data_IF_805477796552
#
_entry.id   IF_805477796552
#
_cell.length_a   1.000
_cell.length_b   1.000
_cell.length_c   1.000
_cell.angle_alpha   90.00
_cell.angle_beta   90.00
_cell.angle_gamma   90.00
#
_symmetry.space_group_name_H-M   'P 1'
#
loop_
_entity.id
_entity.type
_entity.pdbx_description
1 polymer ?
#
# COMPACT_ATOMS: atom_id res chain seq x y z
N UNK A 1 69.16 -15.95 23.20
CA UNK A 1 68.11 -16.45 24.67
C UNK A 1 67.09 -17.33 23.73
N UNK A 2 67.00 -18.34 23.49
CA UNK A 2 65.90 -18.94 22.79
C UNK A 2 64.57 -19.14 24.03
N UNK A 3 63.15 -18.66 23.56
CA UNK A 3 62.10 -19.29 24.55
C UNK A 3 61.17 -19.97 23.09
N UNK A 4 61.06 -20.72 23.21
CA UNK A 4 60.24 -22.13 22.20
C UNK A 4 58.94 -21.93 22.52
N UNK A 5 58.15 -21.80 21.17
CA UNK A 5 56.74 -21.95 20.73
C UNK A 5 56.47 -23.07 21.34
N UNK A 6 55.23 -23.46 22.19
CA UNK A 6 54.47 -24.46 22.20
C UNK A 6 52.92 -24.41 21.67
N UNK A 7 52.72 -24.63 20.71
CA UNK A 7 51.36 -25.71 20.06
C UNK A 7 50.38 -26.30 20.66
N UNK A 8 49.43 -25.70 20.85
CA UNK A 8 48.39 -26.80 21.78
C UNK A 8 47.23 -26.75 20.10
N UNK A 9 47.43 -27.65 20.17
CA UNK A 9 46.38 -28.75 18.99
C UNK A 9 45.14 -29.07 19.93
N UNK A 10 43.94 -28.46 19.62
CA UNK A 10 42.92 -29.36 20.40
C UNK A 10 42.24 -29.90 19.25
N UNK A 11 42.20 -30.64 19.14
CA UNK A 11 41.31 -32.04 18.44
C UNK A 11 39.69 -31.82 18.73
N UNK A 12 38.77 -31.46 18.10
CA UNK A 12 37.30 -31.36 18.69
C UNK A 12 36.87 -32.77 17.00
N UNK A 13 36.65 -33.79 17.91
CA UNK A 13 36.07 -34.74 17.29
C UNK A 13 34.68 -34.86 17.42
N UNK A 14 34.50 -34.96 15.84
CA UNK A 14 32.87 -34.52 15.52
C UNK A 14 31.99 -35.82 15.61
N UNK A 15 31.54 -36.28 16.30
CA UNK A 15 30.32 -37.35 16.55
C UNK A 15 29.11 -36.85 15.65
N UNK A 16 29.16 -37.81 14.65
CA UNK A 16 27.73 -37.75 13.14
C UNK A 16 26.93 -38.63 14.08
N UNK A 17 25.60 -38.44 14.62
CA UNK A 17 24.10 -38.84 15.21
C UNK A 17 23.56 -39.08 14.34
N UNK A 18 23.35 -40.05 13.42
CA UNK A 18 22.22 -40.50 12.56
C UNK A 18 21.04 -40.91 13.46
N UNK A 19 20.01 -40.05 13.11
CA UNK A 19 18.71 -40.90 13.39
C UNK A 19 17.48 -40.67 12.25
N UNK A 20 17.80 -42.14 12.14
CA UNK A 20 16.85 -42.55 10.99
C UNK A 20 14.87 -42.34 11.46
N UNK A 21 14.54 -41.59 11.64
CA UNK A 21 12.93 -41.67 11.55
C UNK A 21 12.52 -41.96 10.57
N UNK A 22 11.90 -43.42 11.02
CA UNK A 22 10.76 -44.62 10.06
C UNK A 22 9.46 -43.72 9.62
N UNK A 23 8.84 -43.84 8.77
CA UNK A 23 7.23 -43.64 7.72
C UNK A 23 6.80 -43.83 9.30
N UNK A 24 6.08 -43.55 9.98
CA UNK A 24 4.37 -44.20 9.90
C UNK A 24 3.28 -43.39 9.48
N UNK A 25 2.60 -44.57 8.00
CA UNK A 25 1.51 -43.93 7.79
C UNK A 25 0.30 -44.80 8.69
N UNK A 26 -0.35 -43.64 9.62
CA UNK A 26 -1.61 -44.28 9.57
C UNK A 26 -3.43 -44.03 8.61
N UNK A 27 -3.25 -44.70 7.31
CA UNK A 27 -4.86 -44.67 6.98
C UNK A 27 -6.28 -44.64 7.99
N UNK A 28 -6.69 -43.53 8.18
CA UNK A 28 -8.16 -44.06 8.55
C UNK A 28 -9.27 -43.39 7.73
N UNK A 29 -9.80 -44.73 7.25
CA UNK A 29 -10.57 -44.97 6.10
C UNK A 29 -12.10 -44.49 7.25
N UNK A 30 -12.85 -43.92 6.08
CA UNK A 30 -14.20 -43.45 5.57
C UNK A 30 -15.28 -44.06 6.91
N UNK A 31 -16.55 -43.15 7.04
CA UNK A 31 -17.87 -43.56 6.91
C UNK A 31 -18.38 -42.42 7.84
N UNK A 32 -19.72 -41.98 6.88
CA UNK A 32 -20.85 -42.18 6.57
C UNK A 32 -21.44 -40.68 6.74
N UNK A 33 -21.86 -40.11 6.05
CA UNK A 33 -23.51 -39.45 5.57
C UNK A 33 -24.32 -40.23 5.85
N UNK A 34 -25.41 -39.74 6.65
CA UNK A 34 -26.83 -39.22 6.13
C UNK A 34 -27.85 -38.11 6.44
N UNK A 35 -28.33 -37.69 5.21
CA UNK A 35 -29.63 -37.23 5.38
C UNK A 35 -30.57 -36.52 6.15
N UNK A 36 -30.79 -35.43 5.65
CA UNK A 36 -32.28 -34.63 5.45
C UNK A 36 -33.39 -34.35 6.70
N UNK A 37 -33.90 -33.34 6.37
CA UNK A 37 -34.93 -33.00 6.24
C UNK A 37 -35.54 -31.58 6.12
N UNK A 38 -36.49 -30.95 4.68
CA UNK A 38 -36.69 -30.30 4.71
C UNK A 38 -38.31 -29.62 5.87
N UNK A 39 -38.51 -28.87 5.83
CA UNK A 39 -39.92 -28.14 5.86
C UNK A 39 -39.84 -26.88 5.89
N UNK A 40 -40.54 -27.03 4.45
CA UNK A 40 -41.90 -25.73 3.79
C UNK A 40 -42.98 -25.70 4.11
N UNK A 41 -43.34 -24.35 4.95
CA UNK A 41 -44.62 -24.04 4.69
C UNK A 41 -44.76 -22.24 5.03
N UNK A 42 -45.31 -21.82 3.89
CA UNK A 42 -46.30 -21.74 3.01
C UNK A 42 -47.30 -20.77 4.08
N UNK A 43 -47.50 -19.27 3.21
CA UNK A 43 -49.10 -18.36 2.90
C UNK A 43 -49.47 -17.83 4.30
N UNK A 44 -49.62 -16.69 3.88
CA UNK A 44 -51.10 -16.09 3.31
C UNK A 44 -51.11 -14.60 2.96
N UNK A 45 -51.34 -14.60 1.80
CA UNK A 45 -51.74 -13.15 1.49
C UNK A 45 -53.10 -12.82 2.26
N UNK A 46 -53.24 -11.68 2.63
CA UNK A 46 -54.89 -10.80 2.54
C UNK A 46 -54.66 -9.45 1.51
N UNK A 47 -55.37 -9.64 0.93
CA UNK A 47 -55.83 -8.47 0.12
C UNK A 47 -56.76 -8.06 0.91
N UNK A 48 -56.72 -6.45 1.11
CA UNK A 48 -58.42 -6.07 1.09
C UNK A 48 -58.01 -4.35 0.29
N UNK A 49 -58.52 -3.77 -0.86
CA UNK A 49 -58.40 -2.95 -1.69
C UNK A 49 -59.55 -1.86 -0.57
N UNK A 50 -59.87 -0.36 -0.36
CA UNK A 50 -60.63 0.24 -0.36
C UNK A 50 -60.66 1.66 -1.12
N UNK A 51 -60.83 1.56 -2.61
CA UNK A 51 -61.11 3.49 -3.56
C UNK A 51 -62.15 3.94 -2.43
N UNK A 52 -61.48 5.47 -2.32
CA UNK A 52 -62.91 6.16 -2.61
C UNK A 52 -62.05 7.57 -2.52
N UNK A 53 -62.71 8.06 -4.17
CA UNK A 53 -62.34 9.23 -5.15
C UNK A 53 -63.23 10.48 -4.67
N UNK A 54 -62.67 11.92 -4.82
CA UNK A 54 -63.33 13.07 -5.51
C UNK A 54 -62.96 13.68 -4.33
N UNK A 55 -62.61 14.81 -4.19
CA UNK A 55 -62.99 16.08 -4.80
C UNK A 55 -61.89 17.33 -5.30
N UNK A 56 -62.22 17.68 -6.10
CA UNK A 56 -61.38 19.23 -6.73
C UNK A 56 -62.20 20.06 -5.91
N UNK A 57 -60.81 21.04 -6.03
CA UNK A 57 -61.32 22.70 -5.76
C UNK A 57 -59.50 23.13 -6.55
N UNK A 58 -60.53 24.16 -7.14
CA UNK A 58 -59.92 25.05 -8.06
C UNK A 58 -59.54 26.52 -7.17
N UNK A 59 -58.45 26.44 -7.05
CA UNK A 59 -57.74 28.27 -6.80
C UNK A 59 -57.00 28.84 -7.37
N UNK A 60 -56.97 29.24 -8.16
CA UNK A 60 -56.04 29.84 -9.18
C UNK A 60 -55.40 31.37 -8.03
N UNK A 61 -53.99 31.05 -7.67
CA UNK A 61 -53.17 32.40 -7.12
C UNK A 61 -52.19 32.35 -8.36
N UNK A 62 -51.81 33.40 -8.25
CA UNK A 62 -50.44 33.57 -9.43
C UNK A 62 -49.23 33.31 -9.08
N UNK A 63 -48.75 32.66 -10.39
CA UNK A 63 -47.30 32.56 -10.20
C UNK A 63 -46.68 33.96 -10.62
N UNK A 64 -45.66 34.19 -9.77
CA UNK A 64 -44.33 34.99 -9.36
C UNK A 64 -43.05 34.18 -10.07
N UNK A 65 -42.80 34.13 -11.25
CA UNK A 65 -42.01 33.70 -11.81
C UNK A 65 -40.76 34.32 -11.20
N UNK A 66 -39.82 34.02 -10.19
CA UNK A 66 -38.64 34.20 -9.78
C UNK A 66 -37.71 33.06 -10.40
N UNK A 67 -36.99 33.76 -11.95
CA UNK A 67 -36.36 33.03 -11.97
C UNK A 67 -34.96 33.56 -11.58
N UNK A 68 -34.70 32.65 -10.57
CA UNK A 68 -33.37 32.13 -9.79
C UNK A 68 -32.58 31.26 -10.62
N UNK A 69 -31.99 31.30 -11.85
CA UNK A 69 -30.98 30.71 -12.27
C UNK A 69 -29.68 31.30 -11.70
N UNK A 70 -29.78 30.00 -10.34
CA UNK A 70 -28.36 30.13 -9.82
C UNK A 70 -27.95 28.27 -10.82
N UNK A 71 -27.20 29.01 -11.95
CA UNK A 71 -25.84 28.10 -12.41
C UNK A 71 -25.34 27.43 -10.97
N UNK A 72 -25.43 26.36 -10.41
CA UNK A 72 -24.76 25.78 -9.99
C UNK A 72 -23.80 25.25 -10.46
N UNK A 73 -22.72 26.33 -10.84
CA UNK A 73 -21.39 25.25 -11.65
C UNK A 73 -20.66 24.25 -10.82
N UNK A 74 -21.12 23.34 -10.78
CA UNK A 74 -20.77 22.51 -10.27
C UNK A 74 -18.95 22.27 -11.08
N UNK A 75 -18.17 22.97 -10.72
CA UNK A 75 -17.12 22.40 -11.38
C UNK A 75 -16.43 21.26 -11.30
N UNK A 76 -17.04 19.93 -12.12
CA UNK A 76 -16.55 18.82 -12.31
C UNK A 76 -15.30 19.17 -12.53
N UNK A 77 -14.19 19.07 -11.40
CA UNK A 77 -12.67 19.23 -11.43
C UNK A 77 -12.62 17.45 -11.39
N UNK A 78 -12.04 17.41 -12.82
CA UNK A 78 -11.44 15.91 -13.01
C UNK A 78 -10.50 15.99 -11.93
N UNK A 79 -10.69 14.79 -10.80
CA UNK A 79 -10.17 14.27 -9.70
C UNK A 79 -8.37 13.73 -10.40
N UNK A 80 -7.64 14.52 -9.62
CA UNK A 80 -6.18 14.03 -10.02
C UNK A 80 -5.68 12.90 -8.99
N UNK A 81 -4.52 12.46 -9.60
CA UNK A 81 -3.80 11.41 -9.24
C UNK A 81 -2.78 11.71 -7.84
N UNK A 82 -2.83 11.15 -7.06
CA UNK A 82 -1.76 11.44 -6.01
C UNK A 82 -0.40 10.76 -6.03
N UNK A 83 0.75 10.95 -6.36
CA UNK A 83 2.00 10.39 -5.86
C UNK A 83 2.86 10.45 -4.78
N UNK A 84 2.23 9.70 -3.69
CA UNK A 84 3.04 10.27 -2.31
C UNK A 84 3.92 8.96 -2.53
N UNK A 85 4.91 9.12 -2.08
CA UNK A 85 6.16 8.78 -2.01
C UNK A 85 7.04 9.15 -0.57
N UNK A 86 7.92 7.86 -0.56
CA UNK A 86 8.85 8.29 0.90
C UNK A 86 9.79 7.75 0.26
N UNK A 87 11.24 8.34 -0.01
CA UNK A 87 12.93 7.81 -0.50
C UNK A 87 13.75 8.87 0.81
N UNK A 88 15.18 7.86 0.67
CA UNK A 88 15.85 8.14 1.10
C UNK A 88 17.30 8.45 0.40
N UNK A 89 17.85 9.61 0.55
CA UNK A 89 19.23 9.85 0.04
C UNK A 89 19.75 9.64 0.65
N UNK A 90 21.63 9.76 0.37
CA UNK A 90 22.57 9.57 1.38
C UNK A 90 23.04 8.08 0.68
N UNK A 91 23.65 7.00 1.87
CA UNK A 91 24.32 5.90 1.56
C UNK A 91 23.17 4.89 1.61
N UNK A 92 23.04 4.63 0.43
CA UNK A 92 22.42 3.12 0.12
C UNK A 92 23.32 2.06 0.03
N UNK A 93 22.08 0.64 0.23
CA UNK A 93 23.05 -0.54 0.44
C UNK A 93 23.67 -0.80 -0.71
N UNK A 94 23.19 -1.13 -1.73
CA UNK A 94 23.40 -1.13 -3.52
C UNK A 94 23.87 -0.38 -4.14
N UNK A 95 23.80 0.66 -3.72
CA UNK A 95 23.91 2.14 -5.01
C UNK A 95 25.13 3.03 -4.39
N UNK A 96 25.24 2.85 -3.24
CA UNK A 96 26.33 3.56 -2.42
C UNK A 96 25.94 4.89 -2.06
N UNK A 97 26.17 6.50 -1.83
CA UNK A 97 26.01 7.59 -1.47
C UNK A 97 25.33 8.00 -2.87
N UNK A 98 23.96 8.49 -2.57
CA UNK A 98 23.47 9.28 -3.97
C UNK A 98 22.56 10.32 -2.89
N UNK A 99 22.59 11.11 -4.37
CA UNK A 99 21.63 12.36 -3.84
C UNK A 99 20.16 12.69 -4.29
N UNK A 100 19.62 11.34 -4.75
CA UNK A 100 18.34 11.41 -5.20
C UNK A 100 17.69 9.87 -4.75
N UNK A 101 17.50 9.37 -4.01
CA UNK A 101 16.97 7.85 -3.96
C UNK A 101 16.51 7.25 -4.99
N UNK A 102 16.61 5.92 -4.52
CA UNK A 102 15.89 5.40 -5.60
C UNK A 102 14.26 5.18 -6.01
N UNK A 103 13.63 5.37 -4.51
CA UNK A 103 12.05 5.86 -4.83
C UNK A 103 11.67 6.98 -5.51
N UNK A 104 12.94 8.12 -5.25
CA UNK A 104 12.50 9.07 -5.57
C UNK A 104 12.62 9.40 -7.32
N UNK A 105 13.31 8.40 -7.72
CA UNK A 105 13.54 8.37 -9.42
C UNK A 105 12.13 7.97 -9.94
N UNK A 106 11.82 7.01 -9.23
CA UNK A 106 10.65 6.22 -9.65
C UNK A 106 9.23 7.14 -9.78
N UNK A 107 9.33 8.18 -9.11
CA UNK A 107 8.53 8.35 -8.28
C UNK A 107 8.00 9.90 -9.57
N UNK A 108 9.75 10.40 -10.10
CA UNK A 108 9.99 11.61 -11.29
C UNK A 108 9.48 10.85 -12.42
N UNK A 109 9.61 9.22 -12.54
CA UNK A 109 9.50 8.75 -14.22
C UNK A 109 7.97 8.53 -14.19
N UNK A 110 6.74 8.62 -13.08
CA UNK A 110 5.43 8.36 -12.73
C UNK A 110 4.61 9.34 -13.19
N UNK A 111 5.84 10.58 -12.43
CA UNK A 111 5.29 12.07 -12.77
C UNK A 111 5.43 12.61 -14.12
N UNK A 112 6.68 12.20 -14.92
CA UNK A 112 7.16 12.65 -15.98
C UNK A 112 5.44 11.83 -16.95
N UNK A 113 5.16 10.67 -16.95
CA UNK A 113 4.29 10.43 -18.23
C UNK A 113 2.80 10.47 -17.31
N UNK A 114 1.99 10.96 -16.32
CA UNK A 114 1.36 11.42 -15.93
C UNK A 114 0.96 12.48 -15.98
N UNK A 115 2.22 13.42 -16.20
CA UNK A 115 1.96 14.98 -16.76
C UNK A 115 1.15 16.18 -15.31
N UNK A 116 -0.11 16.76 -16.05
CA UNK A 116 -0.62 17.54 -15.51
C UNK A 116 -1.84 17.00 -14.34
N UNK A 117 -2.58 15.52 -15.18
CA UNK A 117 -2.78 14.57 -14.12
C UNK A 117 -2.49 14.11 -12.98
N UNK A 118 -1.02 14.33 -12.39
CA UNK A 118 -0.87 13.75 -11.22
C UNK A 118 -0.73 14.80 -10.28
N UNK A 119 -0.75 15.37 -8.81
CA UNK A 119 0.36 15.90 -8.28
C UNK A 119 1.61 15.18 -7.44
N UNK A 120 2.58 15.46 -7.01
CA UNK A 120 3.27 14.81 -6.57
C UNK A 120 3.50 15.52 -4.22
N UNK A 121 4.05 14.18 -3.57
CA UNK A 121 3.68 14.55 -2.15
C UNK A 121 5.17 13.13 -1.86
N UNK A 122 5.50 14.34 -1.60
CA UNK A 122 7.32 13.24 -1.01
C UNK A 122 6.74 13.78 0.84
N UNK A 123 6.56 12.26 0.91
CA UNK A 123 6.63 11.65 2.43
C UNK A 123 8.17 12.24 3.37
N UNK A 124 8.25 13.44 3.50
CA UNK A 124 10.02 13.81 3.96
C UNK A 124 9.91 13.71 6.04
N UNK A 125 10.80 13.27 5.84
CA UNK A 125 10.52 12.81 7.69
C UNK A 125 10.90 14.09 8.35
N UNK A 126 10.12 14.80 9.39
CA UNK A 126 11.06 15.75 10.44
C UNK A 126 12.41 15.68 10.73
N UNK A 127 12.52 14.75 11.26
CA UNK A 127 13.97 14.21 11.77
C UNK A 127 14.47 13.09 10.41
N UNK A 128 15.55 13.89 10.31
CA UNK A 128 15.85 12.58 8.90
C UNK A 128 16.94 12.12 9.51
N UNK A 129 16.64 11.15 8.66
CA UNK A 129 17.23 9.79 8.74
C UNK A 129 18.67 9.67 9.10
N UNK A 130 19.33 8.84 9.98
CA UNK A 130 20.99 9.09 9.47
C UNK A 130 21.86 9.05 8.07
N UNK A 131 22.38 9.75 7.84
CA UNK A 131 23.54 9.72 6.25
C UNK A 131 23.55 8.73 5.96
N UNK A 132 25.22 7.76 7.38
CA UNK A 132 25.74 6.58 7.24
C UNK A 132 24.15 5.69 7.38
N UNK A 133 24.60 4.22 6.53
CA UNK A 133 24.35 3.54 5.69
C UNK A 133 23.60 2.25 7.44
N UNK A 134 24.85 2.16 8.08
CA UNK A 134 25.03 1.38 9.35
C UNK A 134 23.94 1.84 10.22
N UNK A 135 24.02 3.16 10.90
CA UNK A 135 23.13 4.26 11.52
C UNK A 135 21.84 4.36 10.95
N UNK A 136 21.24 4.77 10.23
CA UNK A 136 20.04 4.27 9.25
C UNK A 136 19.31 2.99 9.34
N UNK A 137 20.25 1.92 9.59
CA UNK A 137 19.71 0.90 9.86
C UNK A 137 19.33 0.60 11.13
N UNK A 138 20.31 0.80 11.88
CA UNK A 138 19.54 0.68 13.27
C UNK A 138 18.99 1.62 13.68
N UNK A 139 18.86 2.65 13.49
CA UNK A 139 17.72 3.90 13.68
C UNK A 139 16.35 3.07 13.24
N UNK A 140 15.68 2.51 11.94
CA UNK A 140 15.15 1.78 11.26
C UNK A 140 14.74 0.75 12.34
N UNK A 141 15.72 -0.05 12.81
CA UNK A 141 15.28 -1.26 13.51
C UNK A 141 14.71 -0.61 15.02
N UNK A 142 15.21 0.37 15.38
CA UNK A 142 14.38 0.87 16.98
C UNK A 142 12.87 1.41 16.38
N UNK A 143 13.05 2.25 15.16
CA UNK A 143 11.44 2.56 15.30
C UNK A 143 10.36 1.40 15.01
N UNK A 144 11.06 0.58 14.22
CA UNK A 144 10.08 -0.97 14.22
C UNK A 144 9.98 -1.41 15.17
N UNK A 145 10.91 -1.51 16.21
CA UNK A 145 10.97 -2.56 17.46
C UNK A 145 10.05 -1.46 18.34
N UNK A 146 10.01 -0.18 18.57
CA UNK A 146 9.16 0.59 19.21
C UNK A 146 7.90 0.76 18.47
N UNK A 147 7.41 0.48 17.35
CA UNK A 147 6.08 0.83 16.62
C UNK A 147 5.96 1.96 16.78
N UNK A 148 7.19 3.03 16.23
CA UNK A 148 6.89 4.46 16.46
C UNK A 148 6.20 4.79 15.05
N UNK A 149 6.03 6.30 15.37
CA UNK A 149 5.15 6.75 13.72
C UNK A 149 6.04 8.03 13.86
N UNK A 150 6.82 7.96 12.49
CA UNK A 150 7.84 9.01 12.75
C UNK A 150 6.71 10.33 11.74
N UNK A 151 6.83 11.78 12.20
CA UNK A 151 6.58 12.59 11.67
C UNK A 151 7.07 12.87 10.14
N UNK A 152 6.38 13.65 9.49
CA UNK A 152 6.81 14.37 8.12
C UNK A 152 6.09 15.68 8.20
N UNK A 153 6.92 16.22 7.06
CA UNK A 153 6.70 17.62 6.82
C UNK A 153 5.61 17.83 5.93
N UNK A 154 5.14 18.99 5.92
CA UNK A 154 3.62 19.34 5.43
C UNK A 154 2.36 18.39 5.52
N UNK A 155 2.53 17.85 6.31
CA UNK A 155 1.51 16.78 6.69
C UNK A 155 -0.23 17.12 6.46
N UNK A 156 0.09 18.20 7.07
CA UNK A 156 -1.57 18.88 7.36
C UNK A 156 -1.87 19.63 5.99
N UNK A 157 -0.86 19.77 4.67
CA UNK A 157 -0.84 20.51 4.01
C UNK A 157 -1.64 19.85 2.42
N UNK A 158 -1.79 18.56 2.77
CA UNK A 158 -2.74 17.64 2.00
C UNK A 158 -3.78 17.37 2.28
N UNK A 159 -4.07 17.90 0.90
CA UNK A 159 -5.82 17.71 0.82
C UNK A 159 -6.33 16.79 -0.05
N UNK A 160 -7.07 15.35 1.18
CA UNK A 160 -6.90 14.57 0.03
C UNK A 160 -8.12 13.85 -0.81
N UNK A 161 -9.00 15.15 -0.53
CA UNK A 161 -10.90 15.54 -1.36
C UNK A 161 -10.28 15.18 -2.88
N UNK A 162 -9.05 15.36 -2.84
CA UNK A 162 -8.81 16.28 -4.24
C UNK A 162 -8.57 15.27 -5.40
N UNK A 163 -7.94 14.06 -5.16
CA UNK A 163 -7.48 12.73 -5.55
C UNK A 163 -8.39 11.46 -5.18
N UNK A 164 -9.05 10.73 -6.13
CA UNK A 164 -9.92 9.60 -6.32
C UNK A 164 -8.54 8.27 -5.93
N UNK A 165 -7.49 8.38 -6.88
CA UNK A 165 -6.21 7.39 -7.06
C UNK A 165 -5.24 8.17 -6.42
N UNK A 166 -4.75 7.44 -5.79
CA UNK A 166 -3.00 7.48 -5.03
C UNK A 166 -1.79 6.26 -5.13
N UNK A 167 -1.06 6.83 -6.16
CA UNK A 167 0.26 5.94 -6.24
C UNK A 167 1.07 5.72 -5.28
N UNK A 168 1.54 4.82 -4.24
CA UNK A 168 1.86 5.43 -3.36
C UNK A 168 3.79 4.76 -3.06
N UNK A 169 4.92 4.73 -2.91
CA UNK A 169 6.11 4.94 -3.28
C UNK A 169 6.78 4.38 -2.25
N UNK A 170 7.75 3.70 -1.62
CA UNK A 170 8.66 3.26 -0.53
C UNK A 170 9.68 2.03 -1.03
N UNK A 171 10.34 2.28 -0.43
CA UNK A 171 11.73 1.46 -0.34
C UNK A 171 11.18 0.30 0.52
N UNK A 172 12.00 -1.14 0.38
CA UNK A 172 11.43 -2.05 1.86
C UNK A 172 12.62 -1.79 2.29
N UNK A 173 12.01 -1.95 3.87
CA UNK A 173 13.13 -1.99 5.18
C UNK A 173 13.09 -2.86 5.69
N UNK A 174 13.80 -4.31 5.86
CA UNK A 174 13.48 -5.20 7.28
C UNK A 174 11.86 -5.90 6.58
N UNK A 175 11.85 -5.99 5.21
CA UNK A 175 11.41 -7.11 4.69
C UNK A 175 9.84 -6.45 4.78
N UNK A 176 9.48 -4.87 5.20
CA UNK A 176 8.26 -4.41 5.37
C UNK A 176 8.30 -3.00 4.52
N UNK A 177 7.28 -2.28 4.86
CA UNK A 177 7.47 -0.56 4.85
C UNK A 177 8.17 0.21 6.09
N UNK A 178 8.75 0.92 5.67
CA UNK A 178 9.51 2.21 6.79
C UNK A 178 8.23 2.77 8.19
N UNK A 179 8.45 2.76 8.57
CA UNK A 179 7.48 3.22 10.19
C UNK A 179 6.71 4.35 8.95
N UNK A 180 7.28 5.46 8.87
CA UNK A 180 6.91 7.05 7.93
C UNK A 180 5.84 6.41 7.19
N UNK A 181 5.67 5.10 6.29
CA UNK A 181 4.45 5.42 5.63
C UNK A 181 3.10 4.21 6.47
N UNK A 182 3.54 3.86 7.73
CA UNK A 182 2.19 3.47 8.66
C UNK A 182 2.23 5.13 8.70
N UNK A 183 2.36 6.29 9.44
CA UNK A 183 2.03 7.26 9.62
C UNK A 183 1.36 8.03 8.63
N UNK A 184 1.71 7.89 7.81
CA UNK A 184 0.56 8.21 5.90
C UNK A 184 -0.32 7.98 6.05
N UNK A 185 -0.02 6.58 6.15
CA UNK A 185 -1.87 5.26 5.75
C UNK A 185 -2.71 5.74 7.04
N UNK A 186 -2.33 6.30 8.08
CA UNK A 186 -2.86 6.18 9.52
C UNK A 186 -3.39 7.33 9.70
N UNK A 187 -2.87 8.35 8.97
CA UNK A 187 -3.33 10.03 8.64
C UNK A 187 -4.58 10.04 8.32
N UNK A 188 -4.64 9.83 6.73
CA UNK A 188 -5.63 10.46 5.92
C UNK A 188 -6.43 9.43 5.50
N UNK A 189 -8.27 9.81 5.54
CA UNK A 189 -8.94 8.80 4.38
C UNK A 189 -8.97 8.24 3.51
N UNK A 190 -8.77 7.52 3.30
CA UNK A 190 -8.51 6.88 2.07
C UNK A 190 -9.82 5.81 1.36
N UNK A 191 -11.08 5.98 2.05
CA UNK A 191 -12.23 5.60 1.96
C UNK A 191 -12.54 5.72 0.41
N UNK A 192 -13.31 4.40 -0.35
CA UNK A 192 -13.16 4.67 -1.73
C UNK A 192 -12.15 5.25 -2.71
N UNK A 193 -11.17 5.48 -2.46
CA UNK A 193 -9.79 5.58 -3.48
C UNK A 193 -9.26 4.84 -3.82
N UNK A 194 -8.79 4.15 -5.01
CA UNK A 194 -7.98 2.98 -5.80
C UNK A 194 -6.51 3.36 -5.42
N UNK A 195 -6.28 3.05 -4.76
CA UNK A 195 -4.01 2.83 -4.15
C UNK A 195 -3.72 1.70 -4.94
N UNK A 196 -2.92 2.30 -5.92
CA UNK A 196 -1.71 1.55 -6.78
C UNK A 196 -0.28 1.62 -5.81
N UNK A 197 0.75 0.72 -6.12
CA UNK A 197 1.83 0.12 -5.04
C UNK A 197 2.90 0.07 -6.10
N UNK A 198 4.10 1.09 -5.69
CA UNK A 198 5.62 0.34 -6.04
C UNK A 198 6.36 0.64 -5.07
N UNK A 199 7.81 -0.07 -5.28
CA UNK A 199 8.55 -0.01 -4.26
C UNK A 199 10.02 -0.61 -5.01
N UNK A 200 10.96 0.29 -4.60
CA UNK A 200 12.60 -0.35 -4.71
C UNK A 200 12.84 -1.17 -3.44
N UNK A 201 13.68 -1.95 -3.68
CA UNK A 201 14.49 -2.88 -3.13
C UNK A 201 15.79 -3.25 -3.09
N UNK A 202 16.65 -4.04 -2.77
CA UNK A 202 17.62 -4.55 -3.10
C UNK A 202 17.78 -6.62 -2.79
N UNK A 203 16.66 -6.63 -3.84
CA UNK A 203 16.51 -8.56 -3.74
C UNK A 203 15.03 -9.06 -2.96
N UNK A 204 14.69 -8.17 -2.26
CA UNK A 204 13.44 -8.98 -1.50
C UNK A 204 11.58 -8.78 -2.79
N UNK A 205 12.15 -8.27 -3.69
CA UNK A 205 10.67 -7.49 -4.85
C UNK A 205 9.33 -7.06 -3.45
N UNK A 206 8.47 -7.55 -3.30
CA UNK A 206 8.00 -6.63 -2.60
C UNK A 206 7.54 -6.95 -1.19
N UNK A 207 7.90 -8.03 -1.06
CA UNK A 207 8.09 -8.62 0.50
C UNK A 207 7.05 -8.88 1.39
N UNK A 208 5.55 -8.99 0.66
CA UNK A 208 4.12 -9.15 1.17
C UNK A 208 3.56 -8.13 1.09
N UNK A 209 4.83 -6.74 1.43
CA UNK A 209 3.96 -5.51 1.53
C UNK A 209 2.62 -4.86 1.04
N UNK A 210 2.52 -5.46 -0.51
CA UNK A 210 1.21 -5.29 -1.01
C UNK A 210 0.18 -5.77 -0.19
N UNK A 211 -0.13 -6.93 -0.12
CA UNK A 211 -0.87 -7.92 0.70
C UNK A 211 -0.93 -7.35 1.80
N UNK A 212 -0.18 -6.73 2.69
CA UNK A 212 -0.38 -6.24 4.54
C UNK A 212 -0.89 -4.74 3.77
N UNK A 213 -0.44 -4.08 3.11
CA UNK A 213 -1.35 -2.79 3.20
C UNK A 213 -3.02 -2.70 2.51
N UNK A 214 -3.45 -3.73 1.49
CA UNK A 214 -4.66 -4.19 1.50
C UNK A 214 -5.17 -4.25 2.34
N UNK A 215 -4.55 -5.24 3.53
CA UNK A 215 -5.60 -5.73 4.53
C UNK A 215 -5.50 -4.89 5.42
N UNK A 216 -4.58 -3.81 5.45
CA UNK A 216 -5.02 -2.88 6.71
C UNK A 216 -5.96 -1.70 5.78
N UNK A 217 -5.91 -1.18 4.74
CA UNK A 217 -6.58 -0.13 3.98
C UNK A 217 -8.40 -0.91 3.65
N UNK A 218 -8.75 -1.31 4.40
CA UNK A 218 -10.27 -1.87 4.22
C UNK A 218 -11.23 -1.42 3.40
N UNK A 219 -11.00 -0.08 3.52
CA UNK A 219 -11.83 0.80 2.88
C UNK A 219 -11.61 1.46 1.79
N UNK A 220 -10.27 1.37 1.12
CA UNK A 220 -9.91 1.52 -0.28
C UNK A 220 -9.80 0.06 -0.88
N UNK A 221 -9.47 0.68 -2.36
CA UNK A 221 -9.44 -0.40 -3.41
C UNK A 221 -8.14 -0.35 -3.48
N UNK A 222 -7.37 -1.64 -2.70
CA UNK A 222 -5.25 -1.51 -2.96
C UNK A 222 -5.52 -2.25 -3.93
N UNK A 223 -4.88 -2.23 -4.90
CA UNK A 223 -4.59 -2.97 -6.27
C UNK A 223 -3.13 -3.47 -5.86
N UNK A 224 -2.74 -4.84 -5.81
CA UNK A 224 -1.62 -5.41 -5.25
C UNK A 224 -0.97 -5.94 -6.49
N UNK A 225 -0.92 -5.56 -8.15
CA UNK A 225 -0.18 -5.54 -8.82
C UNK A 225 0.66 -4.67 -9.17
N UNK A 226 1.21 -4.52 -7.80
CA UNK A 226 2.39 -3.07 -7.68
C UNK A 226 3.80 -3.64 -8.81
N UNK A 227 4.61 -2.61 -8.38
CA UNK A 227 5.88 -2.03 -9.54
C UNK A 227 7.05 -2.34 -8.34
N UNK A 228 7.62 -3.62 -8.58
CA UNK A 228 8.47 -3.57 -7.88
C UNK A 228 10.19 -3.36 -8.36
N UNK A 229 10.86 -3.10 -8.17
CA UNK A 229 11.92 -2.62 -9.14
C UNK A 229 13.59 -2.57 -7.80
N UNK A 230 14.69 -2.98 -8.13
CA UNK A 230 15.70 -3.06 -7.50
C UNK A 230 16.41 -1.82 -7.45
N UNK A 231 16.81 -1.12 -6.59
CA UNK A 231 17.65 0.14 -6.81
C UNK A 231 18.81 0.42 -7.80
N UNK A 232 19.32 -0.37 -7.83
CA UNK A 232 19.95 -0.33 -8.98
C UNK A 232 19.99 -0.45 -10.43
N UNK A 233 18.96 -0.95 -10.78
CA UNK A 233 17.82 -0.73 -11.44
C UNK A 233 17.07 0.71 -11.89
N UNK A 234 16.39 0.74 -10.84
CA UNK A 234 15.71 2.20 -10.94
C UNK A 234 16.44 3.00 -10.99
N UNK A 235 18.00 3.39 -11.44
CA UNK A 235 18.48 4.33 -11.51
C UNK A 235 18.46 4.40 -13.39
N UNK A 236 18.45 3.30 -13.67
CA UNK A 236 18.68 3.30 -15.46
C UNK A 236 17.42 3.70 -15.84
N UNK A 237 17.99 4.48 -17.19
CA UNK A 237 16.62 5.33 -17.79
C UNK A 237 15.86 3.95 -18.74
N UNK A 238 16.24 2.95 -18.93
CA UNK A 238 15.37 1.79 -18.86
C UNK A 238 14.43 1.58 -18.31
N UNK A 239 14.50 1.67 -16.79
CA UNK A 239 13.38 1.31 -16.03
C UNK A 239 12.34 2.88 -16.09
N UNK A 240 12.83 3.42 -17.16
CA UNK A 240 11.02 4.90 -17.11
C UNK A 240 10.23 3.79 -18.03
N UNK A 241 10.80 3.21 -19.00
CA UNK A 241 9.53 2.58 -20.12
C UNK A 241 9.29 1.27 -19.20
N UNK A 242 9.99 0.73 -18.23
CA UNK A 242 9.18 -0.38 -17.06
C UNK A 242 7.79 -0.19 -16.59
N UNK A 243 8.36 1.54 -15.68
CA UNK A 243 6.82 2.16 -15.04
C UNK A 243 6.37 2.57 -16.27
N UNK A 244 6.39 3.11 -17.10
CA UNK A 244 4.96 3.71 -18.54
C UNK A 244 4.60 2.56 -19.09
N UNK A 245 4.91 0.96 -19.03
CA UNK A 245 4.36 -0.06 -19.54
C UNK A 245 3.32 -0.58 -17.90
N UNK A 246 3.46 -0.17 -16.78
CA UNK A 246 2.94 -0.98 -15.41
C UNK A 246 1.67 0.27 -16.18
N UNK A 247 1.92 1.98 -15.86
CA UNK A 247 0.66 2.48 -15.78
C UNK A 247 0.19 2.47 -16.90
N UNK A 248 0.23 2.00 -18.11
CA UNK A 248 -0.45 1.60 -18.97
C UNK A 248 -1.24 0.36 -19.02
N UNK A 249 -0.78 -0.59 -17.96
CA UNK A 249 -1.53 -1.71 -17.67
C UNK A 249 -2.24 -1.40 -16.64
N UNK A 250 -2.52 -0.68 -15.36
CA UNK A 250 -3.39 0.31 -14.94
C UNK A 250 -4.61 1.15 -15.52
N UNK A 251 -4.00 1.05 -16.84
CA UNK A 251 -5.27 2.56 -17.49
C UNK A 251 -4.84 3.70 -17.07
N UNK A 252 -3.87 4.03 -16.57
CA UNK A 252 -3.13 5.51 -16.68
C UNK A 252 -2.42 5.99 -17.65
#
# INVERSE_FOLDING_TARGET
>A
MNKKLIFGLILCILTIGLVACTEQNEVIDNQDNPVEEQVQENVEVVDNGEEQAVENNENEAEVVEKNNNEEINVENSEKKILIAFFSRADENYSVGTVDVGNTEIMAGFIKDYLGDKADTFKIDPVVAYPKDYKECTEYATKELNENVRPEYKNADSLDMSKYDTVILGYPIWWGDVPMIINTFLEKYDFSGKTIYLFNTHEGSGNSGTYTSIKNKMTSANVDTNGLAIRGAEARKESSRNTVENWLKGLGL
#
